data_IF_582741062324
#
_entry.id   IF_582741062324
#
_cell.length_a   1.000
_cell.length_b   1.000
_cell.length_c   1.000
_cell.angle_alpha   90.00
_cell.angle_beta   90.00
_cell.angle_gamma   90.00
#
_symmetry.space_group_name_H-M   'P 1'
#
loop_
_entity.id
_entity.type
_entity.pdbx_description
1 polymer ?
#
# COMPACT_ATOMS: atom_id res chain seq x y z
N UNK A 1 7.00 -18.89 -15.38
CA UNK A 1 5.68 -18.51 -14.39
C UNK A 1 6.10 -17.82 -13.44
N UNK A 2 5.73 -16.26 -12.99
CA UNK A 2 6.58 -15.49 -11.57
C UNK A 2 5.09 -16.41 -10.95
N UNK A 3 5.77 -16.96 -9.69
CA UNK A 3 4.59 -16.97 -8.54
C UNK A 3 3.68 -15.66 -8.25
N UNK A 4 2.48 -15.66 -8.97
CA UNK A 4 1.83 -14.30 -8.51
C UNK A 4 2.20 -14.26 -6.89
N UNK A 5 2.42 -13.11 -6.84
CA UNK A 5 2.34 -12.71 -5.09
C UNK A 5 1.27 -12.91 -4.38
N UNK A 6 1.53 -13.82 -3.28
CA UNK A 6 0.31 -14.35 -2.66
C UNK A 6 -0.85 -13.17 -2.49
N UNK A 7 -2.05 -13.54 -2.61
CA UNK A 7 -2.95 -12.38 -2.47
C UNK A 7 -2.65 -11.35 -0.96
N UNK A 8 -2.29 -12.29 0.35
CA UNK A 8 -2.07 -11.37 1.52
C UNK A 8 -0.23 -11.06 1.20
N UNK A 9 0.33 -11.15 0.84
CA UNK A 9 1.99 -10.35 1.02
C UNK A 9 1.92 -9.13 0.03
N UNK A 10 2.69 -8.14 0.92
CA UNK A 10 3.01 -7.06 -0.21
C UNK A 10 3.93 -7.39 -1.16
N UNK A 11 4.56 -6.65 -2.18
CA UNK A 11 5.22 -6.73 -3.02
C UNK A 11 6.93 -6.24 -2.42
N UNK A 12 7.84 -6.96 -1.68
CA UNK A 12 8.58 -6.64 -1.17
C UNK A 12 9.87 -7.30 -1.77
N UNK A 13 10.73 -6.31 -2.18
CA UNK A 13 11.75 -6.55 -2.50
C UNK A 13 12.99 -7.38 -2.34
N UNK A 14 13.41 -8.78 -2.65
CA UNK A 14 14.75 -9.84 -2.84
C UNK A 14 15.92 -9.00 -2.51
N UNK A 15 16.38 -9.93 -1.39
CA UNK A 15 17.69 -9.82 -1.04
C UNK A 15 18.48 -10.37 -2.54
N UNK A 16 19.60 -9.34 -2.30
CA UNK A 16 20.16 -10.27 -3.97
C UNK A 16 21.05 -11.08 -3.50
N UNK A 17 20.83 -11.92 -4.63
CA UNK A 17 21.69 -13.40 -4.70
C UNK A 17 23.37 -13.27 -5.11
N UNK A 18 24.25 -13.66 -4.49
CA UNK A 18 25.86 -13.74 -5.13
C UNK A 18 25.48 -13.27 -6.25
N UNK A 19 24.91 -14.22 -7.16
CA UNK A 19 25.19 -14.01 -8.86
C UNK A 19 24.99 -13.14 -9.33
N UNK A 20 24.04 -12.05 -8.38
CA UNK A 20 23.28 -11.01 -9.20
C UNK A 20 24.52 -9.51 -8.48
N UNK A 21 25.02 -9.70 -7.17
CA UNK A 21 26.14 -9.21 -6.86
C UNK A 21 27.59 -9.10 -8.23
N UNK A 22 27.76 -10.51 -8.62
CA UNK A 22 28.56 -10.16 -9.18
C UNK A 22 28.33 -9.96 -10.54
N UNK A 23 27.33 -10.21 -11.08
CA UNK A 23 26.61 -9.13 -12.20
C UNK A 23 27.19 -7.46 -12.09
N UNK A 24 26.66 -7.29 -10.78
CA UNK A 24 26.39 -5.81 -10.67
C UNK A 24 27.90 -5.22 -10.59
N UNK A 25 28.70 -6.04 -9.94
CA UNK A 25 30.62 -5.70 -10.15
C UNK A 25 30.65 -5.97 -11.43
N UNK A 26 30.52 -6.46 -12.16
CA UNK A 26 30.78 -6.68 -13.79
C UNK A 26 30.31 -5.63 -14.56
N UNK A 27 28.98 -5.06 -13.98
CA UNK A 27 28.50 -3.48 -15.29
C UNK A 27 29.32 -2.68 -14.41
N UNK A 28 29.63 -2.59 -12.86
CA UNK A 28 30.39 -1.01 -13.07
C UNK A 28 32.12 -1.03 -12.99
N UNK A 29 32.57 -2.23 -13.31
CA UNK A 29 33.98 -2.40 -13.82
C UNK A 29 34.18 -2.44 -15.78
N UNK A 30 32.97 -3.00 -16.62
CA UNK A 30 32.82 -2.41 -17.45
C UNK A 30 32.58 -1.25 -17.73
N UNK A 31 31.70 -0.24 -17.24
CA UNK A 31 31.07 0.95 -17.56
C UNK A 31 32.88 1.34 -17.23
N UNK A 32 33.41 1.44 -16.01
CA UNK A 32 34.75 2.30 -15.80
C UNK A 32 35.94 2.10 -16.88
N UNK A 33 35.60 0.83 -17.75
CA UNK A 33 36.81 0.56 -19.06
C UNK A 33 36.26 1.55 -20.00
N UNK A 34 34.95 1.63 -20.13
CA UNK A 34 34.11 2.50 -21.32
C UNK A 34 34.22 3.44 -21.63
N UNK A 35 33.92 4.34 -19.93
CA UNK A 35 33.82 5.78 -19.66
C UNK A 35 34.55 6.61 -19.17
N UNK A 36 36.20 6.14 -19.32
CA UNK A 36 36.77 6.57 -18.78
C UNK A 36 37.52 8.25 -18.95
N UNK A 37 36.88 8.57 -19.87
CA UNK A 37 36.94 10.23 -20.32
C UNK A 37 36.16 11.08 -19.59
N UNK A 38 34.58 10.64 -19.61
CA UNK A 38 33.48 11.44 -18.81
C UNK A 38 34.07 11.76 -17.44
N UNK A 39 33.67 12.75 -17.27
CA UNK A 39 33.60 12.86 -15.75
C UNK A 39 32.32 12.63 -14.57
N UNK A 40 30.82 12.52 -15.34
CA UNK A 40 29.79 12.14 -14.48
C UNK A 40 29.39 11.21 -15.20
N UNK A 41 29.09 10.59 -14.03
CA UNK A 41 29.25 9.05 -14.11
C UNK A 41 27.89 8.27 -13.52
N UNK A 42 26.74 9.79 -12.77
CA UNK A 42 25.70 9.22 -12.36
C UNK A 42 24.38 8.79 -13.13
N UNK A 43 24.06 9.26 -14.23
CA UNK A 43 23.14 8.24 -15.04
C UNK A 43 23.88 7.08 -16.12
N UNK A 44 24.51 6.31 -15.47
CA UNK A 44 24.86 5.27 -16.83
C UNK A 44 23.45 4.28 -16.59
N UNK A 45 23.93 3.50 -17.84
CA UNK A 45 22.36 3.18 -18.22
C UNK A 45 22.35 1.89 -16.92
N UNK A 46 23.30 1.50 -16.36
CA UNK A 46 22.88 0.45 -15.28
C UNK A 46 22.42 0.59 -14.01
N UNK A 47 22.77 2.33 -14.37
CA UNK A 47 22.36 3.10 -12.76
C UNK A 47 20.30 3.29 -12.93
N UNK A 48 20.19 3.70 -14.60
CA UNK A 48 18.97 3.75 -14.57
C UNK A 48 18.02 2.27 -14.79
N UNK A 49 18.73 1.11 -15.04
CA UNK A 49 18.24 0.19 -14.57
C UNK A 49 18.11 -0.37 -13.81
N UNK A 50 18.44 0.05 -12.92
CA UNK A 50 18.29 -0.61 -10.99
C UNK A 50 17.16 0.61 -10.68
N UNK A 51 17.54 1.95 -10.79
CA UNK A 51 16.11 2.74 -10.93
C UNK A 51 14.75 2.14 -11.17
N UNK A 52 14.74 2.32 -12.50
CA UNK A 52 13.86 1.30 -13.02
C UNK A 52 13.11 0.05 -12.34
N UNK A 53 14.37 -0.49 -11.92
CA UNK A 53 13.49 -1.85 -11.46
C UNK A 53 12.76 -1.62 -10.14
N UNK A 54 13.91 -0.27 -8.87
CA UNK A 54 13.09 -0.46 -7.96
C UNK A 54 11.51 0.22 -8.01
N UNK A 55 11.88 1.05 -8.84
CA UNK A 55 10.04 1.87 -9.10
C UNK A 55 8.85 0.83 -10.05
N UNK A 56 9.51 0.05 -10.48
CA UNK A 56 7.93 -1.18 -10.97
C UNK A 56 8.10 -1.99 -9.64
N UNK A 57 9.08 -2.16 -8.58
CA UNK A 57 8.56 -2.70 -7.44
C UNK A 57 7.52 -1.87 -6.46
N UNK A 58 7.66 -0.80 -6.73
CA UNK A 58 6.60 0.19 -5.94
C UNK A 58 5.52 0.21 -6.44
N UNK A 59 5.35 0.66 -7.84
CA UNK A 59 4.26 0.65 -8.67
C UNK A 59 3.47 -1.01 -7.94
N UNK A 60 4.00 -2.33 -8.57
CA UNK A 60 3.73 -3.43 -7.71
C UNK A 60 3.22 -3.39 -6.83
N UNK A 61 3.74 -2.79 -5.75
CA UNK A 61 3.40 -2.59 -4.60
C UNK A 61 2.20 -2.02 -4.40
N UNK A 62 1.61 -0.42 -4.67
CA UNK A 62 0.80 0.28 -4.93
C UNK A 62 -0.52 -0.58 -5.66
N UNK A 63 -0.39 -1.15 -6.78
CA UNK A 63 -1.27 -2.03 -7.33
C UNK A 63 -1.27 -3.25 -6.26
N UNK A 64 -0.82 -3.89 -5.34
CA UNK A 64 -1.06 -4.95 -4.46
C UNK A 64 -2.10 -3.90 -2.88
N UNK A 65 -1.91 -2.52 -3.34
CA UNK A 65 -2.28 -2.46 -1.98
C UNK A 65 -4.48 -1.66 -2.64
N UNK A 66 -3.91 -1.73 -3.76
CA UNK A 66 -5.43 -1.40 -4.29
C UNK A 66 -6.44 -2.77 -4.22
N UNK A 67 -5.57 -3.63 -5.17
CA UNK A 67 -6.11 -5.15 -4.78
C UNK A 67 -6.56 -5.45 -4.33
N UNK A 68 -6.17 -5.29 -2.50
CA UNK A 68 -6.53 -6.18 -1.24
C UNK A 68 -7.68 -5.21 -0.61
N UNK A 69 -7.50 -3.85 -0.63
CA UNK A 69 -8.14 -2.30 -0.27
C UNK A 69 -9.91 -2.91 -0.54
N UNK A 70 -9.77 -2.82 -2.18
CA UNK A 70 -10.69 -2.56 -2.59
C UNK A 70 -12.22 -3.71 -2.45
N UNK A 71 -12.07 -4.84 -1.70
CA UNK A 71 -13.12 -5.29 -1.09
C UNK A 71 -13.67 -4.68 0.13
N UNK A 72 -13.05 -3.67 1.02
CA UNK A 72 -13.43 -3.50 2.21
C UNK A 72 -13.41 -2.07 1.86
N UNK A 73 -13.08 -1.14 0.67
CA UNK A 73 -13.98 -0.36 0.24
C UNK A 73 -15.27 -0.36 -0.63
N UNK A 74 -15.52 -1.00 -0.74
CA UNK A 74 -16.63 -1.49 -1.41
C UNK A 74 -17.92 -2.02 -0.34
N UNK A 75 -17.14 -3.16 0.56
CA UNK A 75 -18.25 -3.21 1.68
C UNK A 75 -18.63 -2.06 2.70
N UNK A 76 -17.48 -1.33 2.49
CA UNK A 76 -18.23 0.14 3.49
C UNK A 76 -19.16 0.69 2.55
N UNK A 77 -18.79 1.16 1.48
CA UNK A 77 -19.84 1.63 0.92
C UNK A 77 -21.34 1.08 0.81
N UNK A 78 -21.27 -0.28 0.60
CA UNK A 78 -22.51 -0.61 0.69
C UNK A 78 -22.92 -1.01 2.54
N UNK A 79 -22.09 -0.98 3.28
CA UNK A 79 -22.98 -0.26 5.06
C UNK A 79 -23.29 0.68 4.75
N UNK A 80 -22.52 1.89 4.39
CA UNK A 80 -23.24 3.00 4.36
C UNK A 80 -24.53 3.01 3.98
N UNK A 81 -24.62 2.37 2.74
CA UNK A 81 -26.00 2.61 1.93
C UNK A 81 -27.04 2.06 2.62
N UNK A 82 -26.97 0.85 3.39
CA UNK A 82 -27.45 -0.03 4.47
C UNK A 82 -27.83 0.45 5.61
N UNK A 83 -27.27 1.01 6.18
CA UNK A 83 -27.48 1.46 7.57
C UNK A 83 -28.40 3.13 7.26
N UNK A 84 -28.53 3.94 5.93
CA UNK A 84 -29.55 4.61 5.48
C UNK A 84 -30.93 4.12 5.66
N UNK A 85 -31.30 2.88 4.91
CA UNK A 85 -31.86 2.06 4.54
C UNK A 85 -32.66 1.70 6.25
N UNK A 86 -31.79 1.55 7.04
CA UNK A 86 -31.66 1.16 7.99
C UNK A 86 -32.50 2.03 9.20
N UNK A 87 -32.11 3.52 9.25
CA UNK A 87 -32.33 4.68 9.66
C UNK A 87 -33.92 5.02 9.05
N UNK A 88 -34.29 4.77 8.15
CA UNK A 88 -35.75 4.80 7.83
C UNK A 88 -36.27 4.03 8.15
N UNK A 89 -36.28 2.57 8.22
CA UNK A 89 -36.87 1.44 8.93
C UNK A 89 -37.10 2.18 10.50
N UNK A 90 -36.27 2.19 11.09
CA UNK A 90 -36.34 2.19 12.46
C UNK A 90 -37.02 3.81 12.69
N UNK A 91 -37.06 4.59 11.95
CA UNK A 91 -37.70 5.58 12.28
C UNK A 91 -39.55 5.74 11.69
N UNK A 92 -39.49 5.05 10.67
CA UNK A 92 -41.30 3.96 10.40
C UNK A 92 -41.42 3.14 11.43
N UNK A 93 -40.72 2.63 12.40
CA UNK A 93 -40.98 1.53 13.18
C UNK A 93 -41.36 1.68 14.58
N UNK A 94 -40.47 3.32 14.70
CA UNK A 94 -41.02 4.08 16.06
C UNK A 94 -41.96 4.67 15.97
N UNK A 95 -42.33 5.69 14.79
CA UNK A 95 -43.49 5.87 14.38
C UNK A 95 -45.19 5.21 14.51
N UNK A 96 -44.37 3.74 14.54
CA UNK A 96 -45.70 2.34 14.22
C UNK A 96 -45.51 1.28 15.13
N UNK A 97 -45.39 2.29 16.66
CA UNK A 97 -45.37 0.73 17.39
C UNK A 97 -47.01 0.28 17.88
N UNK A 98 -47.81 -0.31 17.34
CA UNK A 98 -49.28 -0.35 17.19
C UNK A 98 -49.98 0.77 18.23
N UNK A 99 -51.03 0.26 18.50
CA UNK A 99 -52.10 0.83 19.39
C UNK A 99 -52.66 -0.21 21.02
N UNK A 100 -52.69 -1.19 20.25
CA UNK A 100 -52.96 -2.89 21.35
C UNK A 100 -51.52 -2.85 22.21
N UNK A 101 -51.41 -3.43 23.60
CA UNK A 101 -50.42 -3.94 23.76
C UNK A 101 -49.71 -5.45 23.45
N UNK A 102 -50.58 -6.37 22.78
CA UNK A 102 -49.82 -7.02 22.07
C UNK A 102 -48.82 -6.85 20.56
N UNK A 103 -49.64 -5.95 19.78
CA UNK A 103 -48.81 -5.12 19.07
C UNK A 103 -47.59 -4.27 19.07
N UNK A 104 -47.44 -3.86 20.49
CA UNK A 104 -46.60 -3.07 20.88
C UNK A 104 -45.03 -4.07 21.09
N UNK A 105 -45.67 -4.78 22.08
CA UNK A 105 -44.69 -5.87 22.08
C UNK A 105 -43.95 -6.86 20.72
N UNK A 106 -44.99 -6.68 19.47
CA UNK A 106 -44.38 -7.04 18.59
C UNK A 106 -43.51 -5.92 17.54
N UNK A 107 -43.64 -4.95 17.79
CA UNK A 107 -43.31 -3.81 17.38
C UNK A 107 -41.84 -3.28 18.46
N UNK A 108 -41.49 -3.55 19.37
CA UNK A 108 -40.89 -3.61 20.40
C UNK A 108 -39.77 -4.62 19.68
N UNK A 109 -39.83 -5.84 19.62
CA UNK A 109 -38.73 -6.83 19.19
C UNK A 109 -38.66 -6.72 17.92
N UNK A 110 -39.32 -5.89 16.93
CA UNK A 110 -39.02 -5.68 15.37
C UNK A 110 -37.96 -4.87 15.58
N UNK A 111 -38.12 -3.58 16.78
CA UNK A 111 -37.43 -2.47 16.98
C UNK A 111 -36.08 -2.52 17.26
N UNK A 112 -35.90 -3.61 18.30
CA UNK A 112 -34.92 -4.58 18.87
C UNK A 112 -33.43 -4.81 17.62
N UNK A 113 -34.86 -5.96 17.16
CA UNK A 113 -33.95 -6.70 15.91
C UNK A 113 -33.04 -5.63 14.88
N UNK A 114 -34.33 -4.51 14.46
CA UNK A 114 -33.35 -3.88 13.21
C UNK A 114 -31.94 -2.61 14.32
N UNK A 115 -32.48 -2.69 15.33
CA UNK A 115 -30.99 -1.91 16.40
C UNK A 115 -30.02 -2.94 16.37
N UNK A 116 -30.06 -4.01 16.60
CA UNK A 116 -28.94 -5.04 16.30
C UNK A 116 -28.72 -4.92 15.24
N UNK A 117 -28.90 -5.27 13.89
CA UNK A 117 -28.44 -5.30 12.27
C UNK A 117 -27.64 -4.35 12.46
N UNK A 118 -28.54 -2.65 12.92
CA UNK A 118 -27.24 -1.33 12.72
C UNK A 118 -25.82 -1.34 13.08
N UNK A 119 -26.29 -2.33 14.65
CA UNK A 119 -25.07 -2.45 15.51
C UNK A 119 -24.25 -3.52 14.92
N UNK A 120 -24.76 -4.43 14.34
CA UNK A 120 -23.60 -5.66 13.31
C UNK A 120 -22.98 -4.74 12.31
N UNK A 121 -23.78 -3.93 11.26
CA UNK A 121 -22.92 -3.23 10.63
C UNK A 121 -22.15 -2.11 10.66
N UNK A 122 -22.34 -1.43 11.89
CA UNK A 122 -20.96 -0.89 12.39
C UNK A 122 -20.06 -1.51 12.67
N UNK A 123 -20.10 -2.55 13.54
CA UNK A 123 -19.02 -3.26 14.16
C UNK A 123 -18.25 -3.81 12.63
N UNK A 124 -18.91 -4.24 11.69
CA UNK A 124 -18.18 -4.64 10.92
C UNK A 124 -17.48 -3.42 9.93
N UNK A 125 -18.18 -2.15 9.71
CA UNK A 125 -17.42 -1.39 9.06
C UNK A 125 -15.96 -0.92 10.10
N UNK A 126 -15.83 -0.80 10.81
CA UNK A 126 -15.10 -0.88 12.04
C UNK A 126 -14.14 -1.75 11.85
N UNK A 127 -14.11 -2.40 11.68
CA UNK A 127 -13.61 -3.72 11.51
C UNK A 127 -12.87 -3.61 9.93
N UNK A 128 -13.23 -2.98 9.17
CA UNK A 128 -12.91 -3.26 7.62
C UNK A 128 -12.16 -1.53 7.59
N UNK A 129 -12.41 -0.71 7.97
CA UNK A 129 -11.52 0.58 8.12
C UNK A 129 -10.51 0.07 9.15
N UNK A 130 -10.14 -0.64 10.38
CA UNK A 130 -8.83 -1.52 10.82
C UNK A 130 -8.13 -1.57 9.94
N UNK A 131 -8.97 -2.81 9.27
CA UNK A 131 -7.91 -3.69 8.22
C UNK A 131 -7.56 -2.80 6.69
N UNK A 132 -8.32 -2.04 6.54
CA UNK A 132 -7.65 -1.16 5.59
C UNK A 132 -6.27 -0.19 5.79
N UNK A 133 -6.57 0.10 7.23
CA UNK A 133 -5.61 0.97 7.70
C UNK A 133 -4.32 0.28 8.35
N UNK A 134 -4.61 -0.98 8.42
CA UNK A 134 -2.85 -1.69 9.01
C UNK A 134 -2.58 -2.48 7.23
N UNK A 135 -3.25 -2.49 6.35
CA UNK A 135 -3.00 -2.57 4.69
C UNK A 135 -2.02 -1.55 4.52
N UNK A 136 -2.24 -0.09 4.81
CA UNK A 136 -2.00 1.07 4.56
C UNK A 136 -0.45 1.11 5.26
N UNK A 137 -0.43 1.24 6.82
CA UNK A 137 0.77 0.85 7.23
C UNK A 137 1.92 0.10 6.87
N UNK A 138 1.21 -1.72 6.41
CA UNK A 138 2.29 -3.01 5.90
C UNK A 138 2.74 -2.42 4.50
N UNK A 139 2.04 -1.26 3.87
CA UNK A 139 2.39 -0.86 2.77
C UNK A 139 3.97 0.16 3.27
N UNK A 140 3.51 0.75 4.30
CA UNK A 140 4.40 2.08 4.35
C UNK A 140 5.62 1.64 4.88
N UNK A 141 5.45 0.68 6.01
CA UNK A 141 6.83 -0.26 6.49
C UNK A 141 7.43 -1.23 4.78
N UNK A 142 7.34 -1.38 3.92
CA UNK A 142 7.26 -2.44 2.93
C UNK A 142 8.14 -1.03 1.80
N UNK A 143 7.33 0.14 1.65
CA UNK A 143 8.03 1.09 0.73
C UNK A 143 9.19 1.19 0.67
N UNK A 144 10.18 1.62 2.05
CA UNK A 144 11.57 2.36 2.08
C UNK A 144 12.33 1.30 1.45
N UNK A 145 12.07 -0.13 1.31
CA UNK A 145 12.66 -1.35 1.04
C UNK A 145 13.44 -1.41 -0.33
N UNK A 146 12.19 -0.81 -1.10
CA UNK A 146 12.58 -0.69 -2.20
C UNK A 146 13.90 0.29 -2.77
N UNK A 147 13.84 1.58 -2.14
CA UNK A 147 14.69 2.69 -2.16
C UNK A 147 15.79 1.72 -1.93
N UNK A 148 16.21 1.18 -0.74
CA UNK A 148 16.91 0.93 -0.08
C UNK A 148 18.04 -0.43 -1.19
N UNK A 149 17.04 -0.67 -1.64
CA UNK A 149 17.36 -1.98 -2.33
C UNK A 149 18.56 -1.28 -3.62
N UNK A 150 17.49 -0.28 -4.48
CA UNK A 150 18.26 0.79 -5.12
C UNK A 150 19.82 1.26 -5.10
N UNK A 151 19.75 1.62 -3.78
CA UNK A 151 21.20 2.21 -3.07
C UNK A 151 22.23 1.64 -2.80
N UNK A 152 21.35 -0.17 -2.62
CA UNK A 152 22.07 -1.07 -2.38
C UNK A 152 23.25 -1.60 -3.42
N UNK A 153 22.32 -1.73 -4.97
CA UNK A 153 22.60 -1.68 -5.88
C UNK A 153 23.78 -0.67 -6.49
N UNK A 154 23.21 0.63 -6.42
CA UNK A 154 23.96 1.49 -6.50
C UNK A 154 25.38 1.64 -5.67
N UNK A 155 25.67 1.28 -4.40
CA UNK A 155 26.62 1.14 -3.99
C UNK A 155 27.60 -0.05 -4.24
N UNK A 156 27.09 -1.38 -4.49
CA UNK A 156 27.86 -2.38 -5.14
C UNK A 156 28.48 -1.79 -6.72
N UNK A 157 28.09 -1.32 -7.32
CA UNK A 157 28.22 -0.88 -8.49
C UNK A 157 29.25 0.34 -8.81
N UNK A 158 29.23 1.33 -7.69
CA UNK A 158 29.78 2.43 -7.58
C UNK A 158 31.26 1.77 -7.01
N UNK A 159 31.18 1.13 -5.66
CA UNK A 159 32.26 0.49 -5.20
C UNK A 159 33.52 -0.21 -6.31
N UNK A 160 33.01 -1.21 -6.94
CA UNK A 160 32.89 -2.17 -8.01
C UNK A 160 33.63 -1.08 -9.46
N UNK A 161 33.24 -0.01 -9.57
CA UNK A 161 33.76 1.28 -10.40
C UNK A 161 35.20 1.67 -9.72
N UNK A 162 34.68 2.00 -8.86
CA UNK A 162 36.30 2.95 -8.23
C UNK A 162 37.39 2.56 -8.26
N UNK A 163 37.02 0.78 -7.57
CA UNK A 163 38.48 0.14 -7.58
C UNK A 163 38.89 -0.23 -8.99
N UNK A 164 38.45 -0.40 -9.99
CA UNK A 164 38.77 -0.12 -11.39
C UNK A 164 39.33 0.89 -11.81
N UNK A 165 38.85 2.21 -11.50
CA UNK A 165 39.30 3.59 -11.65
C UNK A 165 40.61 3.71 -10.39
N UNK A 166 40.80 3.26 -9.97
CA UNK A 166 41.61 3.44 -8.51
C UNK A 166 41.33 4.80 -7.91
N UNK A 167 40.22 5.05 -8.37
CA UNK A 167 39.39 6.44 -7.55
C UNK A 167 39.19 6.11 -6.09
N UNK A 168 39.15 7.34 -4.90
CA UNK A 168 38.66 7.22 -4.02
C UNK A 168 37.14 6.49 -3.83
N UNK A 169 36.52 6.05 -2.65
CA UNK A 169 35.62 4.77 -2.77
C UNK A 169 34.54 5.84 -2.51
N UNK A 170 34.65 6.89 -0.79
CA UNK A 170 34.01 7.56 -0.93
C UNK A 170 33.51 8.84 -1.60
N UNK A 171 34.07 9.20 -2.12
CA UNK A 171 33.48 10.04 -2.92
C UNK A 171 32.52 9.31 -4.30
N UNK A 172 33.03 8.58 -4.69
CA UNK A 172 31.95 7.30 -5.89
C UNK A 172 30.69 7.45 -4.84
N UNK A 173 30.21 7.56 -3.81
CA UNK A 173 29.35 6.92 -2.79
C UNK A 173 28.40 8.45 -2.95
N UNK A 174 28.76 8.99 -3.27
CA UNK A 174 28.39 10.85 -3.42
C UNK A 174 27.33 11.18 -5.22
N UNK A 175 27.88 9.52 -5.88
CA UNK A 175 27.63 9.78 -7.40
C UNK A 175 26.37 9.02 -7.58
N UNK A 176 25.68 8.73 -6.78
CA UNK A 176 24.60 8.35 -6.88
C UNK A 176 23.08 9.52 -7.30
N UNK A 177 22.53 8.75 -8.54
CA UNK A 177 21.44 9.90 -8.59
C UNK A 177 20.27 9.73 -7.34
N UNK A 178 19.51 10.88 -6.73
CA UNK A 178 18.61 10.90 -5.59
C UNK A 178 17.46 10.18 -6.63
N UNK A 179 17.13 8.80 -5.84
CA UNK A 179 16.27 8.11 -6.47
C UNK A 179 14.57 8.71 -6.52
N UNK A 180 13.74 8.51 -7.20
CA UNK A 180 12.80 9.50 -7.81
C UNK A 180 11.37 8.24 -7.10
N UNK A 181 10.69 8.73 -6.04
CA UNK A 181 10.21 7.80 -4.76
C UNK A 181 9.00 7.97 -5.82
N UNK A 182 8.15 6.76 -6.24
CA UNK A 182 6.67 7.29 -6.16
C UNK A 182 5.37 7.52 -5.23
N UNK A 183 4.50 8.14 -5.40
CA UNK A 183 4.11 8.40 -4.08
C UNK A 183 2.81 7.38 -4.41
N UNK A 184 2.69 6.93 -2.88
CA UNK A 184 1.85 6.07 -2.10
C UNK A 184 0.34 6.21 -2.66
N UNK A 185 -0.61 5.18 -3.00
CA UNK A 185 -1.29 5.14 -3.12
C UNK A 185 -2.53 5.73 -2.38
N UNK A 186 -3.40 7.19 -1.95
CA UNK A 186 -3.70 7.22 -0.64
C UNK A 186 -5.07 6.75 -0.86
N UNK A 187 -5.66 6.09 0.41
CA UNK A 187 -7.14 5.21 0.71
C UNK A 187 -7.76 6.07 1.64
N UNK A 188 -8.28 7.22 1.50
CA UNK A 188 -9.12 8.23 2.44
C UNK A 188 -9.73 7.91 2.54
N UNK A 189 -10.92 6.88 2.06
CA UNK A 189 -12.03 6.01 2.01
C UNK A 189 -11.92 5.15 3.44
N UNK A 190 -11.12 5.08 4.09
CA UNK A 190 -11.25 4.65 5.43
C UNK A 190 -10.46 5.77 6.69
N UNK A 191 -10.55 6.92 5.87
CA UNK A 191 -10.23 7.95 7.12
C UNK A 191 -11.91 8.61 7.57
N UNK A 192 -12.75 8.43 6.83
CA UNK A 192 -14.34 8.46 6.78
C UNK A 192 -14.51 8.39 8.50
N UNK A 193 -15.55 9.02 8.51
CA UNK A 193 -16.20 8.67 9.26
C UNK A 193 -17.66 8.55 9.01
N UNK A 194 -18.28 6.88 9.96
CA UNK A 194 -19.61 6.74 9.40
C UNK A 194 -20.81 7.41 9.78
N UNK A 195 -21.82 7.70 9.01
CA UNK A 195 -22.72 8.81 8.71
C UNK A 195 -23.32 8.19 9.78
N UNK A 196 -23.47 9.57 11.06
CA UNK A 196 -24.48 9.19 12.23
C UNK A 196 -25.85 9.59 12.13
N UNK A 197 -26.75 8.57 12.55
CA UNK A 197 -28.18 9.30 12.58
C UNK A 197 -28.51 10.46 12.79
N UNK A 198 -29.01 11.23 12.05
CA UNK A 198 -29.44 13.07 12.37
C UNK A 198 -30.85 12.91 13.35
N UNK A 199 -30.87 12.61 14.25
CA UNK A 199 -31.69 12.87 15.31
C UNK A 199 -32.41 14.77 14.46
N UNK A 200 -33.71 14.85 14.16
CA UNK A 200 -34.69 15.61 14.11
C UNK A 200 -35.42 15.87 15.10
#
# INVERSE_FOLDING_TARGET
MAAKASFNNPSVPKKLSYCEILKIRRMGRRDAKKMQGLKDFTRTQAINEFESFSQRGEIALNDWLLRVSSPYVTGNSRIEAELDLLFVKIDKQKANMGKTGREQKAATLRLAALEQEMSDLRSQYSSNKETGLALIRRADEVKPLWENLYRLKGSIYNQARARKLKADVEAAAAELPVYRVHPSVELDQFDKELPERKTK
#
